data_IF_304911377897
#
_entry.id   IF_304911377897
#
_cell.length_a   1.000
_cell.length_b   1.000
_cell.length_c   1.000
_cell.angle_alpha   90.00
_cell.angle_beta   90.00
_cell.angle_gamma   90.00
#
_symmetry.space_group_name_H-M   'P 1'
#
loop_
_entity.id
_entity.type
_entity.pdbx_description
1 polymer ?
#
# COMPACT_ATOMS: atom_id res chain seq x y z
N UNK A 1 -12.92 11.88 -7.90
CA UNK A 1 -13.31 12.21 -7.06
C UNK A 1 -12.72 12.42 -5.82
N UNK A 2 -12.92 12.36 -5.97
CA UNK A 2 -12.70 12.38 -4.27
C UNK A 2 -12.60 13.01 -4.51
N UNK A 3 -12.15 12.95 -4.88
CA UNK A 3 -12.12 13.41 -3.95
C UNK A 3 -13.42 14.03 -2.97
N UNK A 4 -13.70 14.30 -3.60
CA UNK A 4 -14.56 15.38 -2.55
C UNK A 4 -14.18 15.88 -1.52
N UNK A 5 -13.38 15.31 -1.05
CA UNK A 5 -12.49 16.04 0.14
C UNK A 5 -11.42 16.76 -0.57
N UNK A 6 -11.84 17.42 -1.68
CA UNK A 6 -10.70 17.91 -2.36
C UNK A 6 -11.02 19.67 -1.89
N UNK A 7 -12.12 19.90 -1.33
CA UNK A 7 -12.98 20.92 -1.75
C UNK A 7 -12.69 21.60 -0.23
N UNK A 8 -12.12 21.07 0.27
CA UNK A 8 -12.36 21.51 1.88
C UNK A 8 -10.69 22.73 2.51
N UNK A 9 -10.16 22.92 1.59
CA UNK A 9 -9.27 23.81 2.08
C UNK A 9 -8.64 24.93 0.56
N UNK A 10 -9.43 25.82 0.27
CA UNK A 10 -9.48 26.96 -0.29
C UNK A 10 -8.11 27.83 0.31
N UNK A 11 -6.95 27.00 -0.13
CA UNK A 11 -5.77 28.09 0.05
C UNK A 11 -5.48 28.80 -0.98
N UNK A 12 -5.37 29.91 -1.53
CA UNK A 12 -4.13 30.48 -2.08
C UNK A 12 -3.37 30.28 -2.58
N UNK A 13 -3.03 30.48 -3.94
CA UNK A 13 -1.66 30.28 -3.99
C UNK A 13 -0.46 31.66 -3.26
N UNK A 14 -1.15 32.71 -3.02
CA UNK A 14 -0.44 33.80 -1.92
C UNK A 14 0.05 33.30 -0.74
N UNK A 15 -1.36 32.91 -0.25
CA UNK A 15 -1.23 32.55 0.88
C UNK A 15 0.07 30.93 1.27
N UNK A 16 -0.01 30.40 0.48
CA UNK A 16 1.15 29.97 0.51
C UNK A 16 2.35 30.17 -0.15
N UNK A 17 2.79 30.90 -0.84
CA UNK A 17 4.07 31.54 -1.16
C UNK A 17 4.37 32.78 0.08
N UNK A 18 3.54 33.46 1.01
CA UNK A 18 3.71 33.96 2.09
C UNK A 18 3.67 33.03 3.10
N UNK A 19 3.54 32.23 3.16
CA UNK A 19 3.65 31.25 4.15
C UNK A 19 4.93 29.81 4.15
N UNK A 20 5.99 30.21 4.80
CA UNK A 20 7.16 29.34 4.49
C UNK A 20 6.73 28.15 5.33
N UNK A 21 6.27 27.95 6.05
CA UNK A 21 5.67 26.46 6.61
C UNK A 21 5.02 25.44 6.24
N UNK A 22 3.96 26.41 5.66
CA UNK A 22 2.87 25.97 5.00
C UNK A 22 3.13 25.35 3.87
N UNK A 23 4.06 26.62 2.88
CA UNK A 23 5.00 26.08 1.47
C UNK A 23 5.32 24.52 1.55
N UNK A 24 6.43 24.40 2.78
CA UNK A 24 7.12 23.30 3.29
C UNK A 24 6.24 21.81 3.50
N UNK A 25 5.10 21.95 3.94
CA UNK A 25 4.27 20.96 4.94
C UNK A 25 3.35 20.52 3.51
N UNK A 26 3.18 21.56 2.47
CA UNK A 26 2.72 20.77 0.93
C UNK A 26 3.30 20.55 0.62
N UNK A 27 5.27 21.06 0.09
CA UNK A 27 5.43 20.06 -0.32
C UNK A 27 6.03 19.11 -0.43
N UNK A 28 6.02 18.95 1.11
CA UNK A 28 6.42 17.34 1.82
C UNK A 28 5.42 16.42 1.82
N UNK A 29 4.02 16.66 2.15
CA UNK A 29 2.97 15.74 1.38
C UNK A 29 2.84 15.55 -0.06
N UNK A 30 2.86 16.43 -1.18
CA UNK A 30 3.15 16.15 -2.83
C UNK A 30 3.97 15.21 -3.10
N UNK A 31 5.37 15.56 -2.16
CA UNK A 31 6.41 14.47 -2.32
C UNK A 31 6.58 13.20 -1.79
N UNK A 32 5.57 12.93 -1.12
CA UNK A 32 5.07 12.03 0.19
C UNK A 32 4.18 11.19 -1.00
N UNK A 33 3.13 11.66 -1.55
CA UNK A 33 2.21 10.89 -2.31
C UNK A 33 2.98 10.53 -4.01
N UNK A 34 3.70 11.82 -4.27
CA UNK A 34 4.39 11.25 -5.28
C UNK A 34 5.39 9.91 -5.17
N UNK A 35 5.83 9.61 -4.30
CA UNK A 35 6.96 8.25 -3.82
C UNK A 35 5.71 7.39 -3.69
N UNK A 36 4.89 6.96 -3.35
CA UNK A 36 3.66 6.18 -3.06
C UNK A 36 2.79 5.82 -4.22
N UNK A 37 2.74 6.93 -5.28
CA UNK A 37 2.30 6.24 -6.65
C UNK A 37 3.11 5.60 -7.34
N UNK A 38 5.06 6.44 -7.17
CA UNK A 38 5.82 5.81 -7.90
C UNK A 38 6.20 4.17 -7.45
N UNK A 39 5.34 3.98 -6.64
CA UNK A 39 6.19 2.44 -5.86
C UNK A 39 4.84 1.57 -6.92
N UNK A 40 3.83 1.99 -6.20
CA UNK A 40 2.52 1.40 -7.17
C UNK A 40 2.36 1.02 -8.50
N UNK A 41 3.13 1.88 -9.18
CA UNK A 41 3.53 1.83 -10.48
C UNK A 41 4.17 0.79 -10.63
N UNK A 42 5.61 0.96 -9.95
CA UNK A 42 6.42 0.14 -10.13
C UNK A 42 6.66 -1.13 -10.06
N UNK A 43 5.31 -1.53 -8.77
CA UNK A 43 4.74 -3.02 -8.59
C UNK A 43 3.91 -3.51 -9.95
N UNK A 44 2.89 -2.26 -10.58
CA UNK A 44 2.56 -3.27 -11.14
C UNK A 44 2.97 -3.21 -12.89
N UNK A 45 4.15 -2.69 -12.90
CA UNK A 45 5.23 -3.01 -13.90
C UNK A 45 5.73 -4.63 -13.27
N UNK A 46 5.78 -5.03 -12.65
CA UNK A 46 6.47 -6.20 -12.07
C UNK A 46 5.32 -7.45 -13.17
N UNK A 47 6.44 -8.49 -13.61
CA UNK A 47 5.90 -9.78 -14.48
C UNK A 47 5.38 -10.49 -13.58
N UNK A 48 3.88 -11.25 -13.70
CA UNK A 48 3.53 -12.22 -12.88
C UNK A 48 2.70 -11.54 -11.35
N UNK A 49 1.44 -11.79 -11.36
CA UNK A 49 0.26 -11.42 -10.07
C UNK A 49 0.83 -11.96 -9.31
N UNK A 50 1.62 -13.12 -8.82
CA UNK A 50 1.85 -13.47 -7.61
C UNK A 50 3.20 -12.54 -7.21
N UNK A 51 4.17 -12.05 -8.13
CA UNK A 51 5.11 -11.00 -7.42
C UNK A 51 4.28 -9.96 -7.50
N UNK A 52 3.32 -9.28 -8.29
CA UNK A 52 3.08 -7.88 -7.57
C UNK A 52 2.05 -8.43 -6.37
N UNK A 53 1.33 -9.20 -6.37
CA UNK A 53 0.68 -9.33 -4.42
C UNK A 53 2.07 -9.53 -3.36
N UNK A 54 3.03 -10.36 -4.10
CA UNK A 54 3.80 -10.24 -2.91
C UNK A 54 5.11 -8.83 -2.80
N UNK A 55 4.90 -7.90 -3.97
CA UNK A 55 5.56 -6.86 -3.27
C UNK A 55 5.00 -5.72 -2.92
N UNK A 56 3.38 -5.66 -3.36
CA UNK A 56 2.14 -5.40 -2.34
C UNK A 56 2.09 -5.08 -1.42
N UNK A 57 2.65 -6.72 -0.33
CA UNK A 57 2.99 -7.04 0.89
C UNK A 57 3.85 -6.65 1.54
N UNK A 58 4.60 -6.78 0.62
CA UNK A 58 6.32 -6.10 1.23
C UNK A 58 6.12 -4.79 1.35
N UNK A 59 5.83 -3.40 0.61
CA UNK A 59 5.81 -2.47 0.48
C UNK A 59 4.42 -2.04 1.65
N UNK A 60 3.40 -2.98 2.04
CA UNK A 60 2.67 -2.31 2.94
C UNK A 60 3.30 -2.54 4.42
N UNK A 61 4.10 -3.64 4.62
CA UNK A 61 4.77 -3.79 5.37
C UNK A 61 5.53 -2.97 6.03
N UNK A 62 6.13 -2.61 5.12
CA UNK A 62 7.10 -1.36 4.76
C UNK A 62 6.46 -0.13 5.45
N UNK A 63 5.43 0.28 5.18
CA UNK A 63 4.77 1.65 5.50
C UNK A 63 3.83 1.40 6.65
N UNK A 64 3.18 0.10 6.77
CA UNK A 64 1.83 -0.09 8.24
C UNK A 64 2.59 -1.49 8.74
N UNK A 65 3.36 -1.99 8.55
CA UNK A 65 3.96 -3.12 9.06
C UNK A 65 4.52 -2.63 10.84
N UNK A 66 4.05 -3.79 11.74
CA UNK A 66 4.88 -3.64 13.02
C UNK A 66 5.73 -5.41 13.22
N UNK A 67 6.35 -5.16 13.95
CA UNK A 67 7.30 -6.45 14.57
C UNK A 67 6.26 -7.42 14.70
N UNK A 68 5.73 -8.82 15.12
CA UNK A 68 5.02 -9.50 15.76
C UNK A 68 5.73 -11.24 15.54
N UNK A 69 6.04 -11.63 16.63
CA UNK A 69 6.74 -13.00 16.91
C UNK A 69 8.00 -13.13 15.63
N UNK A 70 7.77 -13.95 14.71
CA UNK A 70 8.89 -14.17 14.00
C UNK A 70 8.66 -13.51 12.49
N UNK A 71 7.61 -12.32 12.75
CA UNK A 71 7.44 -11.56 11.04
C UNK A 71 6.83 -10.50 11.29
N UNK A 72 6.37 -9.94 10.42
CA UNK A 72 5.80 -8.68 10.37
C UNK A 72 4.20 -8.50 10.04
N UNK A 73 3.74 -7.57 10.98
CA UNK A 73 1.73 -7.75 10.61
C UNK A 73 1.42 -6.30 10.05
N UNK A 74 0.53 -6.61 9.37
CA UNK A 74 0.15 -5.58 8.55
C UNK A 74 -0.77 -4.90 9.55
N UNK A 75 -0.64 -3.75 9.76
CA UNK A 75 -2.39 -3.41 10.32
C UNK A 75 -2.86 -2.74 9.31
N UNK A 76 -3.31 -3.33 8.07
CA UNK A 76 -4.09 -2.35 7.45
C UNK A 76 -5.03 -3.71 7.34
N UNK A 77 -6.44 -3.40 6.70
CA UNK A 77 -7.08 -4.13 6.21
C UNK A 77 -7.66 -3.95 4.60
N UNK A 78 -7.32 -5.21 4.14
CA UNK A 78 -7.44 -5.12 2.97
C UNK A 78 -8.19 -6.03 2.19
N UNK A 79 -9.34 -6.17 1.85
CA UNK A 79 -9.95 -7.30 0.85
C UNK A 79 -9.78 -7.27 -0.03
N UNK A 80 -9.47 -9.04 -0.97
CA UNK A 80 -9.58 -9.37 -2.33
C UNK A 80 -9.65 -8.64 -3.25
N UNK A 81 -11.16 -7.93 -3.13
CA UNK A 81 -11.16 -6.83 -4.48
C UNK A 81 -10.62 -5.71 -4.48
N UNK A 82 -10.30 -4.76 -3.20
CA UNK A 82 -8.97 -4.15 -3.02
C UNK A 82 -8.42 -4.83 -3.73
N UNK A 83 -7.59 -5.22 -3.44
CA UNK A 83 -6.07 -5.73 -3.90
C UNK A 83 -6.20 -6.06 -5.57
N UNK A 84 -7.50 -6.45 -6.11
CA UNK A 84 -8.10 -6.47 -7.28
C UNK A 84 -7.91 -5.31 -7.99
N UNK A 85 -8.65 -4.41 -7.60
CA UNK A 85 -8.65 -2.91 -7.83
C UNK A 85 -7.05 -2.58 -7.60
N UNK A 86 -6.08 -2.69 -7.18
CA UNK A 86 -5.21 -2.09 -6.95
C UNK A 86 -4.46 -2.57 -7.75
N UNK A 87 -3.97 -3.89 -8.39
CA UNK A 87 -3.39 -4.60 -9.53
C UNK A 87 -3.60 -4.45 -10.58
N UNK A 88 -4.97 -4.08 -11.00
CA UNK A 88 -5.37 -4.33 -12.35
C UNK A 88 -6.04 -5.71 -12.76
N UNK A 89 -6.15 -6.79 -11.79
CA UNK A 89 -6.80 -8.05 -11.90
C UNK A 89 -8.18 -8.12 -11.33
N UNK A 90 -8.48 -9.42 -11.07
CA UNK A 90 -9.48 -9.58 -11.02
C UNK A 90 -9.98 -10.41 -9.27
N UNK A 91 -10.80 -10.10 -8.62
CA UNK A 91 -10.95 -10.80 -7.15
C UNK A 91 -10.73 -12.60 -7.29
N UNK A 92 -11.30 -13.27 -8.65
CA UNK A 92 -10.85 -14.94 -8.54
C UNK A 92 -9.21 -15.26 -8.36
N UNK A 93 -8.67 -14.50 -9.38
CA UNK A 93 -7.21 -14.17 -9.35
C UNK A 93 -7.01 -14.05 -8.00
N UNK A 94 -6.80 -12.96 -7.22
CA UNK A 94 -6.32 -12.87 -6.43
C UNK A 94 -6.51 -13.22 -5.43
N UNK A 95 -8.12 -14.30 -4.98
CA UNK A 95 -7.95 -15.54 -4.45
C UNK A 95 -7.21 -16.42 -4.29
N UNK A 96 -7.18 -17.32 -5.41
CA UNK A 96 -6.20 -18.18 -5.74
C UNK A 96 -4.90 -17.44 -5.46
N UNK A 97 -4.34 -16.29 -5.74
CA UNK A 97 -2.98 -16.32 -5.68
C UNK A 97 -2.96 -16.58 -3.43
N UNK A 98 -3.73 -15.82 -2.92
CA UNK A 98 -3.62 -15.68 -2.17
C UNK A 98 -3.45 -17.29 -1.49
N UNK A 99 -4.31 -17.96 -1.93
CA UNK A 99 -4.59 -19.29 -1.13
C UNK A 99 -2.91 -20.10 -1.12
N UNK A 100 -2.72 -19.81 -2.41
CA UNK A 100 -1.23 -20.71 -2.46
C UNK A 100 -0.17 -19.87 -1.96
N UNK A 101 -0.33 -18.51 -1.32
CA UNK A 101 0.66 -17.80 -0.42
C UNK A 101 0.20 -18.02 1.26
N UNK A 102 -0.93 -18.55 1.15
CA UNK A 102 -0.69 -18.81 2.57
C UNK A 102 -0.27 -20.60 2.81
N UNK A 103 -0.95 -20.93 1.75
CA UNK A 103 -0.19 -22.45 1.87
C UNK A 103 0.43 -22.70 2.16
N UNK A 104 2.15 -22.34 1.23
CA UNK A 104 3.37 -21.90 1.12
C UNK A 104 3.78 -21.09 2.80
N UNK A 105 2.99 -20.73 3.05
CA UNK A 105 3.49 -20.22 4.72
C UNK A 105 4.20 -18.49 4.28
N UNK A 106 3.95 -18.13 3.17
CA UNK A 106 4.36 -16.82 2.51
C UNK A 106 4.11 -15.73 3.38
N UNK A 107 2.59 -16.29 3.42
CA UNK A 107 1.65 -14.77 4.14
C UNK A 107 0.67 -16.11 5.00
N UNK A 108 0.48 -15.36 6.67
CA UNK A 108 -0.65 -15.76 7.29
C UNK A 108 -2.05 -14.89 7.73
N UNK A 109 -2.62 -15.36 7.66
CA UNK A 109 -3.89 -14.64 8.10
C UNK A 109 -4.06 -15.35 9.41
N UNK A 110 -4.48 -14.05 10.33
CA UNK A 110 -4.40 -14.39 11.58
C UNK A 110 -5.03 -13.28 12.54
N UNK A 111 -6.60 -13.45 12.58
CA UNK A 111 -7.31 -12.54 13.29
C UNK A 111 -7.39 -11.04 12.45
N UNK A 112 -8.10 -11.67 10.99
CA UNK A 112 -8.44 -11.03 10.13
C UNK A 112 -7.15 -9.85 9.64
N UNK A 113 -5.79 -9.84 10.20
CA UNK A 113 -4.71 -9.46 9.26
C UNK A 113 -3.56 -10.29 9.02
N UNK A 114 -3.28 -9.30 8.19
CA UNK A 114 -1.99 -9.94 7.76
C UNK A 114 -0.75 -9.93 8.21
N UNK A 115 0.09 -11.42 8.22
CA UNK A 115 1.37 -11.87 8.66
C UNK A 115 2.14 -12.18 7.79
N UNK A 116 3.75 -11.39 7.33
CA UNK A 116 4.44 -11.69 6.62
C UNK A 116 5.54 -12.11 7.67
N UNK A 117 5.87 -13.88 7.03
CA UNK A 117 6.95 -14.65 7.87
C UNK A 117 8.52 -13.92 7.53
N UNK A 118 9.08 -14.23 8.49
CA UNK A 118 10.78 -13.50 8.35
C UNK A 118 11.11 -13.99 7.03
N UNK A 119 10.75 -15.13 6.39
CA UNK A 119 11.11 -15.58 4.59
C UNK A 119 10.55 -14.66 3.61
N UNK A 120 9.78 -13.93 4.03
CA UNK A 120 8.99 -13.18 3.44
C UNK A 120 9.41 -11.48 2.93
N UNK A 121 10.12 -11.28 3.64
CA UNK A 121 11.12 -9.96 3.99
C UNK A 121 12.64 -9.97 3.16
N UNK A 122 12.94 -11.55 2.65
CA UNK A 122 14.37 -11.33 1.94
C UNK A 122 14.60 -11.37 0.34
#
# INVERSE_FOLDING_TARGET
QALGNCDLLPISLIEIEQNPTLSISIFNALRKTYQQTEMLLSIKAIRGMEDRIKSLFIFLAERYGRDYKDGIVIDIRLTHQEIANLLTTTRVTVTRIMSDLKESKWLILERSKYILTQRSTI
#
